data_IF_472967001134
#
_entry.id   IF_472967001134
#
_cell.length_a   1.000
_cell.length_b   1.000
_cell.length_c   1.000
_cell.angle_alpha   90.00
_cell.angle_beta   90.00
_cell.angle_gamma   90.00
#
_symmetry.space_group_name_H-M   'P 1'
#
loop_
_entity.id
_entity.type
_entity.pdbx_description
1 polymer ?
#
# COMPACT_ATOMS: atom_id res chain seq x y z
N UNK A 1 -7.04 -30.41 -21.19
CA UNK A 1 -6.80 -28.88 -21.74
C UNK A 1 -6.71 -28.10 -20.81
N UNK A 2 -5.17 -27.67 -20.20
CA UNK A 2 -5.06 -27.09 -19.43
C UNK A 2 -5.27 -25.54 -19.86
N UNK A 3 -5.99 -24.45 -19.25
CA UNK A 3 -5.76 -23.23 -19.63
C UNK A 3 -4.59 -22.88 -19.48
N UNK A 4 -4.44 -22.23 -20.87
CA UNK A 4 -3.00 -21.63 -20.84
C UNK A 4 -2.70 -20.80 -19.59
N UNK A 5 -1.37 -20.57 -19.02
CA UNK A 5 -1.38 -19.79 -17.97
C UNK A 5 -1.26 -18.22 -18.11
N UNK A 6 -2.71 -17.68 -18.02
CA UNK A 6 -3.26 -16.72 -18.62
C UNK A 6 -2.88 -15.22 -18.57
N UNK A 7 -2.81 -14.33 -20.00
CA UNK A 7 -2.84 -13.23 -19.88
C UNK A 7 -3.42 -12.49 -18.58
N UNK A 8 -3.36 -12.60 -17.73
CA UNK A 8 -3.63 -11.99 -16.38
C UNK A 8 -4.09 -10.24 -16.29
N UNK A 9 -5.29 -9.98 -17.16
CA UNK A 9 -6.01 -9.04 -17.69
C UNK A 9 -5.58 -7.75 -16.16
N UNK A 10 -5.21 -6.75 -16.66
CA UNK A 10 -4.55 -5.31 -15.65
C UNK A 10 -5.33 -5.44 -14.35
N UNK A 11 -6.99 -5.72 -15.31
CA UNK A 11 -8.04 -5.54 -13.73
C UNK A 11 -7.91 -6.76 -12.80
N UNK A 12 -8.16 -8.55 -13.52
CA UNK A 12 -7.77 -9.20 -12.98
C UNK A 12 -6.46 -9.22 -11.62
N UNK A 13 -5.42 -8.57 -12.24
CA UNK A 13 -4.10 -8.67 -11.35
C UNK A 13 -4.64 -7.69 -9.97
N UNK A 14 -4.99 -6.44 -9.90
CA UNK A 14 -5.26 -5.33 -9.91
C UNK A 14 -6.71 -6.42 -8.51
N UNK A 15 -6.89 -6.76 -8.66
CA UNK A 15 -8.59 -7.00 -7.74
C UNK A 15 -8.04 -7.95 -7.17
N UNK A 16 -6.94 -9.34 -7.54
CA UNK A 16 -6.05 -10.01 -6.61
C UNK A 16 -5.41 -9.19 -5.46
N UNK A 17 -4.74 -8.78 -5.80
CA UNK A 17 -3.75 -7.36 -5.25
C UNK A 17 -4.60 -7.10 -4.23
N UNK A 18 -5.58 -6.13 -4.12
CA UNK A 18 -6.41 -5.58 -3.20
C UNK A 18 -6.95 -6.58 -2.22
N UNK A 19 -7.59 -7.86 -3.11
CA UNK A 19 -7.82 -8.64 -2.21
C UNK A 19 -7.02 -9.31 -1.12
N UNK A 20 -6.09 -10.40 -1.65
CA UNK A 20 -4.78 -10.78 -1.25
C UNK A 20 -4.49 -10.11 0.54
N UNK A 21 -4.05 -8.71 -0.41
CA UNK A 21 -3.56 -7.69 0.65
C UNK A 21 -4.39 -6.95 1.54
N UNK A 22 -6.21 -6.92 1.52
CA UNK A 22 -6.68 -6.43 2.67
C UNK A 22 -6.77 -8.42 3.52
N UNK A 23 -6.66 -9.09 2.87
CA UNK A 23 -7.15 -10.50 3.88
C UNK A 23 -6.05 -10.86 4.63
N UNK A 24 -4.86 -10.64 4.12
CA UNK A 24 -3.82 -10.69 5.03
C UNK A 24 -3.40 -9.85 6.15
N UNK A 25 -3.66 -8.55 5.37
CA UNK A 25 -3.90 -7.69 6.69
C UNK A 25 -4.88 -7.72 7.87
N UNK A 26 -5.82 -7.83 7.39
CA UNK A 26 -7.03 -8.08 8.53
C UNK A 26 -6.83 -9.25 9.25
N UNK A 27 -6.58 -10.63 8.40
CA UNK A 27 -6.56 -11.89 9.27
C UNK A 27 -5.20 -11.33 10.34
N UNK A 28 -4.00 -10.98 10.01
CA UNK A 28 -2.91 -10.37 10.66
C UNK A 28 -3.17 -9.89 11.99
N UNK A 29 -4.22 -8.54 11.82
CA UNK A 29 -4.48 -7.80 13.52
C UNK A 29 -5.27 -8.79 14.22
N UNK A 30 -6.27 -9.86 13.47
CA UNK A 30 -6.97 -10.89 14.74
C UNK A 30 -6.17 -11.73 15.03
N UNK A 31 -5.14 -11.90 14.37
CA UNK A 31 -4.31 -13.03 15.04
C UNK A 31 -3.60 -12.44 15.67
N UNK A 32 -2.95 -11.59 15.53
CA UNK A 32 -2.32 -10.93 16.65
C UNK A 32 -3.06 -10.29 18.32
N UNK A 33 -4.23 -10.01 17.69
CA UNK A 33 -5.18 -10.04 18.97
C UNK A 33 -5.78 -11.28 19.52
N UNK A 34 -5.89 -12.37 19.00
CA UNK A 34 -5.68 -13.51 19.74
C UNK A 34 -4.56 -13.92 20.36
N UNK A 35 -3.41 -13.96 19.77
CA UNK A 35 -1.82 -14.21 20.60
C UNK A 35 -1.86 -13.44 21.38
N UNK A 36 -2.54 -11.79 22.06
CA UNK A 36 -2.70 -11.45 22.92
C UNK A 36 -2.71 -11.92 24.27
N UNK A 37 -4.59 -12.57 23.91
CA UNK A 37 -5.27 -12.86 24.92
C UNK A 37 -4.83 -14.69 25.27
N UNK A 38 -4.08 -15.38 24.24
CA UNK A 38 -3.94 -16.59 24.51
C UNK A 38 -2.41 -16.40 24.91
N UNK A 39 -1.41 -15.81 24.87
CA UNK A 39 -0.16 -16.06 24.90
C UNK A 39 0.47 -14.63 26.02
N UNK A 40 -0.26 -14.41 26.64
CA UNK A 40 0.19 -13.10 27.67
C UNK A 40 1.75 -12.62 27.96
N UNK A 41 2.05 -13.53 28.22
CA UNK A 41 3.63 -13.43 28.22
C UNK A 41 4.49 -14.08 27.37
N UNK A 42 4.16 -13.83 26.58
CA UNK A 42 5.37 -13.68 25.13
C UNK A 42 4.53 -12.76 24.06
N UNK A 43 4.44 -11.26 24.41
CA UNK A 43 3.66 -10.39 23.43
C UNK A 43 4.38 -9.80 22.08
N UNK A 44 5.87 -10.10 21.82
CA UNK A 44 6.66 -9.90 21.19
C UNK A 44 5.92 -10.62 19.89
N UNK A 45 5.59 -11.51 19.63
CA UNK A 45 5.22 -12.50 18.65
C UNK A 45 3.84 -12.08 17.88
N UNK A 46 2.70 -11.32 19.23
CA UNK A 46 1.75 -10.54 18.46
C UNK A 46 2.07 -9.72 17.83
N UNK A 47 2.70 -8.51 18.34
CA UNK A 47 3.75 -7.50 18.04
C UNK A 47 4.31 -6.95 16.81
N UNK A 48 4.86 -8.70 16.31
CA UNK A 48 5.34 -8.95 14.66
C UNK A 48 4.29 -8.89 13.90
N UNK A 49 3.29 -10.46 14.19
CA UNK A 49 2.28 -10.07 13.48
C UNK A 49 1.47 -8.77 13.03
N UNK A 50 1.10 -8.02 14.26
CA UNK A 50 0.23 -6.86 13.91
C UNK A 50 1.24 -5.83 12.88
N UNK A 51 2.25 -6.15 13.02
CA UNK A 51 3.11 -4.77 12.04
C UNK A 51 3.01 -5.78 10.94
N UNK A 52 3.27 -6.72 10.65
CA UNK A 52 3.15 -7.28 9.59
C UNK A 52 1.47 -7.30 8.51
N UNK A 53 0.47 -7.21 9.42
CA UNK A 53 -0.79 -7.08 9.27
C UNK A 53 -0.84 -5.13 8.56
N UNK A 54 -0.63 -4.38 9.15
CA UNK A 54 -0.16 -2.95 9.20
C UNK A 54 0.64 -2.72 7.92
N UNK A 55 1.56 -3.58 7.47
CA UNK A 55 1.99 -3.17 6.72
C UNK A 55 1.49 -3.26 5.30
N UNK A 56 0.78 -4.72 5.23
CA UNK A 56 -0.24 -5.34 4.45
C UNK A 56 -1.28 -4.25 4.15
N UNK A 57 -2.15 -4.15 4.85
CA UNK A 57 -3.35 -2.44 5.36
C UNK A 57 -2.56 -1.45 4.13
N UNK A 58 -1.62 -0.89 4.95
CA UNK A 58 -0.39 0.05 3.89
C UNK A 58 -0.65 0.05 2.45
N UNK A 59 0.42 -1.24 2.32
CA UNK A 59 0.22 -1.55 0.88
C UNK A 59 -1.38 -1.87 0.37
N UNK A 60 -2.16 -2.46 0.83
CA UNK A 60 -3.89 -2.07 0.51
C UNK A 60 -4.31 -0.67 0.02
N UNK A 61 -3.73 -0.05 0.48
CA UNK A 61 -4.15 1.68 0.87
C UNK A 61 -3.67 1.97 -0.66
N UNK A 62 -2.31 1.70 -0.67
CA UNK A 62 -1.87 1.87 -1.98
C UNK A 62 -2.07 1.52 -2.91
N UNK A 63 -2.57 -0.07 -3.28
CA UNK A 63 -3.05 -0.88 -4.18
C UNK A 63 -4.47 -0.27 -4.92
N UNK A 64 -5.38 0.47 -3.84
CA UNK A 64 -6.34 0.62 -4.30
C UNK A 64 -6.26 1.98 -4.50
N UNK A 65 -5.11 2.89 -3.81
CA UNK A 65 -5.43 4.63 -4.69
C UNK A 65 -4.58 4.67 -6.57
N UNK A 66 -3.70 3.73 -6.14
CA UNK A 66 -2.89 3.19 -7.73
C UNK A 66 -4.08 2.53 -8.40
N UNK A 67 -4.71 1.19 -8.09
CA UNK A 67 -6.20 1.09 -9.09
C UNK A 67 -7.20 1.90 -10.07
N UNK A 68 -7.26 2.82 -8.94
CA UNK A 68 -8.52 3.72 -8.85
C UNK A 68 -8.25 4.79 -9.75
N UNK A 69 -6.57 5.14 -9.76
CA UNK A 69 -6.72 6.39 -10.31
C UNK A 69 -6.15 5.80 -12.11
N UNK A 70 -5.48 4.35 -12.00
CA UNK A 70 -5.24 4.29 -13.80
C UNK A 70 -6.05 3.82 -14.35
N UNK A 71 -6.02 3.95 -15.74
CA UNK A 71 -6.77 3.42 -17.12
C UNK A 71 -6.51 2.25 -16.92
N UNK A 72 -7.60 1.18 -17.79
CA UNK A 72 -7.76 -0.05 -17.89
C UNK A 72 -6.41 -0.53 -18.64
N UNK A 73 -5.84 0.28 -19.55
CA UNK A 73 -4.41 0.22 -20.26
C UNK A 73 -3.36 0.05 -19.54
N UNK A 74 -3.66 1.29 -18.48
CA UNK A 74 -2.04 1.67 -17.58
C UNK A 74 -1.81 0.23 -16.77
N UNK A 75 -3.40 0.08 -16.24
CA UNK A 75 -3.05 -1.32 -14.94
C UNK A 75 -2.62 -2.81 -16.08
N UNK A 76 -3.01 -2.79 -17.54
CA UNK A 76 -2.64 -3.67 -17.93
C UNK A 76 -1.16 -3.82 -18.45
N UNK A 77 -0.33 -2.90 -18.97
CA UNK A 77 0.96 -2.52 -18.98
C UNK A 77 1.89 -2.76 -17.80
N UNK A 78 1.58 -2.18 -16.81
CA UNK A 78 1.50 -3.09 -15.32
C UNK A 78 1.92 -4.20 -15.40
N UNK A 79 0.48 -4.89 -15.50
CA UNK A 79 0.61 -6.59 -15.36
C UNK A 79 1.26 -7.30 -16.45
N UNK A 80 1.46 -6.28 -17.67
CA UNK A 80 2.23 -6.93 -18.78
C UNK A 80 3.91 -6.61 -17.91
N UNK A 81 4.15 -5.94 -17.06
CA UNK A 81 5.92 -5.78 -17.49
C UNK A 81 6.48 -6.72 -16.23
N UNK A 82 5.15 -6.76 -14.98
CA UNK A 82 5.17 -7.76 -13.82
C UNK A 82 5.56 -9.08 -14.83
N UNK A 83 4.62 -9.81 -15.28
CA UNK A 83 4.45 -10.85 -16.02
C UNK A 83 5.60 -11.15 -16.99
N UNK A 84 6.52 -10.32 -17.14
CA UNK A 84 7.87 -10.19 -17.56
C UNK A 84 8.82 -10.40 -16.93
N UNK A 85 8.98 -9.49 -15.79
CA UNK A 85 10.33 -9.77 -14.82
C UNK A 85 9.87 -11.64 -14.20
N UNK A 86 8.59 -11.90 -13.94
CA UNK A 86 8.31 -13.17 -13.55
C UNK A 86 8.99 -14.35 -14.29
N UNK A 87 8.89 -13.88 -15.66
CA UNK A 87 9.28 -14.95 -16.47
C UNK A 87 11.31 -15.39 -16.45
N UNK A 88 11.63 -13.91 -16.40
CA UNK A 88 12.66 -13.90 -16.35
C UNK A 88 13.49 -14.45 -15.24
N UNK A 89 12.49 -14.84 -13.96
CA UNK A 89 13.06 -15.43 -12.40
C UNK A 89 13.34 -14.33 -11.63
N UNK A 90 13.29 -14.73 -10.31
CA UNK A 90 13.27 -13.67 -9.44
C UNK A 90 14.96 -13.31 -9.31
N UNK A 91 14.85 -12.40 -10.11
CA UNK A 91 16.80 -11.63 -9.74
C UNK A 91 16.55 -10.39 -8.79
N UNK A 92 15.72 -9.86 -9.12
CA UNK A 92 15.60 -8.33 -8.61
C UNK A 92 14.02 -7.92 -8.32
N UNK A 93 13.46 -7.86 -7.59
CA UNK A 93 12.30 -7.59 -7.77
C UNK A 93 11.91 -5.62 -7.52
N UNK A 94 12.91 -5.61 -7.06
CA UNK A 94 12.88 -3.84 -6.46
C UNK A 94 12.84 -3.05 -8.38
N UNK A 95 13.64 -4.00 -9.18
CA UNK A 95 13.82 -3.45 -10.58
C UNK A 95 12.65 -3.38 -11.05
N UNK A 96 11.88 -4.67 -11.28
CA UNK A 96 10.60 -5.56 -12.02
C UNK A 96 9.39 -4.43 -11.37
N UNK A 97 9.53 -3.89 -9.72
CA UNK A 97 8.59 -3.01 -9.33
C UNK A 97 8.60 -1.76 -9.79
N UNK A 98 9.83 -0.80 -10.24
CA UNK A 98 10.55 0.25 -10.66
C UNK A 98 9.75 -0.03 -12.20
N UNK A 99 10.25 -0.74 -12.98
CA UNK A 99 9.96 -1.12 -14.48
C UNK A 99 8.58 -1.19 -14.70
N UNK A 100 7.84 -1.74 -13.52
CA UNK A 100 6.16 -1.79 -13.80
C UNK A 100 5.46 -0.61 -13.65
N UNK A 101 6.09 -0.01 -12.57
CA UNK A 101 5.25 1.37 -12.07
C UNK A 101 5.86 2.47 -13.02
N UNK A 102 6.86 2.50 -13.73
CA UNK A 102 7.10 3.40 -15.14
C UNK A 102 6.17 2.84 -16.04
N UNK A 103 6.24 1.54 -16.69
CA UNK A 103 5.01 0.90 -17.26
C UNK A 103 3.90 1.29 -16.96
N UNK A 104 3.27 1.35 -16.10
CA UNK A 104 2.03 2.15 -15.76
C UNK A 104 1.91 3.79 -15.82
N UNK A 105 2.68 3.88 -15.63
CA UNK A 105 3.15 5.81 -15.87
C UNK A 105 3.25 6.19 -17.26
N UNK A 106 3.58 5.17 -18.09
CA UNK A 106 3.64 5.43 -19.57
C UNK A 106 5.28 6.16 -19.72
N UNK A 107 6.49 6.14 -18.86
CA UNK A 107 7.78 6.70 -18.57
C UNK A 107 8.50 5.29 -19.14
N UNK A 108 7.97 4.17 -19.63
CA UNK A 108 8.91 3.13 -20.16
C UNK A 108 9.68 3.16 -21.68
N UNK A 109 10.81 3.86 -21.50
CA UNK A 109 11.26 3.90 -23.00
C UNK A 109 11.49 2.86 -24.04
N UNK A 110 11.34 2.79 -25.34
CA UNK A 110 11.55 1.80 -26.24
C UNK A 110 12.37 0.82 -25.98
N UNK A 111 13.51 1.24 -25.81
CA UNK A 111 14.59 0.38 -25.30
C UNK A 111 14.02 -0.86 -24.25
N UNK A 112 13.87 -0.33 -23.22
CA UNK A 112 13.45 -0.57 -22.29
C UNK A 112 12.10 -1.77 -22.28
N UNK A 113 11.09 -1.31 -23.36
CA UNK A 113 10.31 -1.79 -23.75
C UNK A 113 10.88 -3.35 -24.21
N UNK A 114 11.80 -3.58 -25.43
CA UNK A 114 12.10 -4.46 -26.44
C UNK A 114 13.21 -5.16 -25.34
N UNK A 115 13.86 -5.06 -23.99
CA UNK A 115 14.44 -5.32 -22.88
C UNK A 115 13.58 -6.08 -22.16
N UNK A 116 12.25 -5.44 -21.78
CA UNK A 116 11.70 -6.63 -21.02
C UNK A 116 10.49 -7.57 -21.93
N UNK A 117 10.46 -7.39 -23.45
CA UNK A 117 9.75 -7.97 -24.31
C UNK A 117 10.80 -9.08 -24.71
N UNK A 118 11.89 -9.40 -24.66
CA UNK A 118 13.00 -10.20 -24.97
C UNK A 118 12.71 -11.55 -24.01
N UNK A 119 12.22 -11.15 -22.22
CA UNK A 119 12.12 -11.61 -21.55
C UNK A 119 10.84 -12.98 -22.08
N UNK A 120 10.13 -12.59 -21.96
CA UNK A 120 8.57 -13.47 -22.90
C UNK A 120 8.42 -12.90 -24.10
N UNK A 121 9.12 -13.58 -25.17
CA UNK A 121 8.45 -13.23 -26.01
C UNK A 121 6.58 -13.79 -26.37
N UNK A 122 6.47 -14.32 -25.95
CA UNK A 122 5.30 -15.21 -26.39
C UNK A 122 4.25 -14.09 -25.93
N UNK A 123 4.77 -13.47 -24.48
CA UNK A 123 3.42 -12.34 -24.14
C UNK A 123 3.54 -10.79 -24.51
N UNK A 124 2.93 -10.28 -26.11
CA UNK A 124 3.41 -9.58 -26.68
C UNK A 124 3.00 -8.04 -25.68
N UNK A 125 3.77 -7.16 -25.85
CA UNK A 125 3.15 -5.73 -25.65
C UNK A 125 1.79 -5.48 -25.80
N UNK A 126 1.02 -4.90 -24.74
CA UNK A 126 -0.20 -4.84 -24.80
C UNK A 126 -0.77 -3.55 -25.36
N UNK A 127 0.43 -2.98 -26.86
CA UNK A 127 -0.11 -1.12 -26.87
C UNK A 127 -0.79 -1.72 -28.11
N UNK A 128 -1.91 -0.38 -28.16
CA UNK A 128 -2.37 0.22 -29.44
C UNK A 128 -2.61 1.51 -29.19
N UNK A 129 -1.78 2.14 -28.57
CA UNK A 129 -0.85 3.59 -28.32
C UNK A 129 0.51 3.59 -29.29
N UNK A 130 0.52 4.85 -30.09
CA UNK A 130 1.42 5.51 -30.82
C UNK A 130 2.40 5.98 -29.59
N UNK A 131 3.79 6.03 -29.76
CA UNK A 131 4.42 6.76 -28.90
C UNK A 131 3.69 8.22 -28.48
N UNK A 132 2.76 8.55 -27.77
CA UNK A 132 2.18 9.84 -27.84
C UNK A 132 2.87 11.03 -27.43
N UNK A 133 3.81 11.79 -28.00
CA UNK A 133 4.80 12.79 -27.71
C UNK A 133 3.85 13.75 -27.32
N UNK A 134 2.57 13.43 -26.65
CA UNK A 134 1.80 14.80 -25.54
C UNK A 134 2.77 14.59 -23.99
N UNK A 135 3.18 15.72 -23.67
CA UNK A 135 4.16 15.78 -22.48
C UNK A 135 2.82 15.05 -21.57
N UNK A 136 2.92 13.77 -20.73
CA UNK A 136 1.90 13.97 -19.79
C UNK A 136 3.04 15.05 -19.00
N UNK A 137 2.42 15.72 -18.68
CA UNK A 137 2.67 16.66 -17.25
C UNK A 137 4.01 16.23 -16.49
N UNK A 138 5.13 15.59 -16.17
CA UNK A 138 6.18 14.80 -15.50
C UNK A 138 5.62 15.27 -14.12
N UNK A 139 5.33 14.07 -13.83
CA UNK A 139 5.11 14.48 -11.82
C UNK A 139 6.29 15.57 -11.49
N UNK A 140 6.28 16.50 -10.90
CA UNK A 140 7.22 17.37 -10.71
C UNK A 140 7.28 16.65 -9.24
N UNK A 141 8.77 16.38 -9.11
CA UNK A 141 9.64 15.15 -8.08
C UNK A 141 8.70 15.51 -6.85
N UNK A 142 8.42 16.54 -6.52
CA UNK A 142 7.66 16.23 -5.55
C UNK A 142 6.26 15.38 -5.44
N UNK A 143 5.74 14.92 -6.35
CA UNK A 143 4.14 14.20 -6.43
C UNK A 143 4.99 12.53 -5.64
N UNK A 144 6.04 12.32 -6.20
CA UNK A 144 6.28 10.56 -5.73
C UNK A 144 6.68 10.75 -4.25
N UNK A 145 7.27 12.03 -3.98
CA UNK A 145 7.90 12.02 -2.39
C UNK A 145 6.47 12.56 -1.55
N UNK A 146 5.56 12.71 -2.10
CA UNK A 146 3.95 12.78 -1.11
C UNK A 146 3.55 11.69 -1.17
N UNK A 147 3.49 10.61 -2.44
CA UNK A 147 3.02 9.12 -2.05
C UNK A 147 3.88 8.56 -1.12
N UNK A 148 5.11 8.61 -0.62
CA UNK A 148 5.78 8.10 0.14
C UNK A 148 5.47 8.57 1.85
N UNK A 149 5.46 9.91 1.97
CA UNK A 149 4.74 10.66 3.05
C UNK A 149 3.25 10.26 2.91
N UNK A 150 2.51 10.05 2.23
CA UNK A 150 1.16 10.13 2.97
C UNK A 150 1.36 7.93 3.17
N UNK A 151 2.01 7.67 2.38
CA UNK A 151 2.24 5.98 2.96
C UNK A 151 2.62 5.67 4.41
N UNK A 152 3.93 6.75 4.86
CA UNK A 152 4.28 6.87 6.22
C UNK A 152 3.56 7.41 7.20
N UNK A 153 2.72 8.51 6.78
CA UNK A 153 1.20 8.49 7.32
C UNK A 153 0.26 7.56 7.83
N UNK A 154 0.08 6.86 6.68
CA UNK A 154 -1.10 5.93 6.91
C UNK A 154 -0.15 4.76 7.71
N UNK A 155 0.56 4.14 7.78
CA UNK A 155 1.27 3.10 8.12
C UNK A 155 1.40 3.37 9.79
N UNK A 156 1.83 5.14 10.51
CA UNK A 156 1.89 5.44 11.73
C UNK A 156 0.83 5.35 12.08
N UNK A 157 -0.53 5.75 11.49
CA UNK A 157 -1.58 6.49 11.66
C UNK A 157 -2.19 4.75 12.45
N UNK A 158 -2.07 3.51 11.69
CA UNK A 158 -2.31 2.10 11.89
C UNK A 158 -1.78 1.77 12.96
N UNK A 159 -0.29 1.64 13.19
CA UNK A 159 0.14 1.38 14.04
C UNK A 159 -0.12 1.97 15.59
N UNK A 160 -0.21 3.40 15.47
CA UNK A 160 -0.80 4.36 16.80
C UNK A 160 -2.07 3.80 17.02
N UNK A 161 -3.22 3.37 16.05
CA UNK A 161 -4.22 3.55 15.99
C UNK A 161 -3.97 1.83 17.11
N UNK A 162 -3.40 0.84 16.35
CA UNK A 162 -3.05 -0.56 17.05
C UNK A 162 -2.59 -0.55 18.72
N UNK A 163 -1.42 0.39 18.80
CA UNK A 163 -1.04 0.43 20.58
C UNK A 163 -2.36 0.99 21.10
N UNK A 164 -3.14 2.02 21.14
CA UNK A 164 -4.56 2.72 21.09
C UNK A 164 -4.90 1.73 22.11
N UNK A 165 -5.40 0.58 21.03
CA UNK A 165 -6.66 -0.40 21.27
C UNK A 165 -5.91 -1.54 22.72
N UNK A 166 -4.62 -1.29 23.00
CA UNK A 166 -4.08 -2.30 23.86
C UNK A 166 -3.52 -1.44 25.62
N UNK A 167 -4.60 -1.72 26.42
CA UNK A 167 -4.40 -0.43 27.57
C UNK A 167 -3.60 -0.51 28.12
N UNK A 168 -3.06 -1.22 28.31
CA UNK A 168 -1.22 -1.62 29.22
C UNK A 168 -0.16 -0.37 28.40
N UNK A 169 -0.21 -0.39 26.59
CA UNK A 169 0.39 0.59 26.05
C UNK A 169 -0.27 1.12 25.16
N UNK A 170 -1.35 2.22 25.50
CA UNK A 170 -2.36 2.51 25.02
C UNK A 170 -1.68 4.19 24.83
N UNK A 171 -0.96 4.52 25.75
CA UNK A 171 0.12 5.92 25.81
C UNK A 171 1.28 5.74 24.85
N UNK A 172 1.67 4.64 24.40
CA UNK A 172 2.43 4.97 23.05
C UNK A 172 1.90 5.17 21.69
N UNK A 173 0.19 4.80 21.72
CA UNK A 173 -0.02 5.22 20.47
C UNK A 173 -0.33 6.99 19.83
N UNK A 174 -0.50 7.90 21.27
CA UNK A 174 -0.25 9.14 20.83
C UNK A 174 0.84 9.61 20.27
N UNK A 175 2.11 9.06 20.99
CA UNK A 175 3.55 10.01 19.80
C UNK A 175 3.24 9.64 18.10
N UNK A 176 2.58 8.25 17.71
CA UNK A 176 2.51 7.86 16.81
C UNK A 176 1.33 8.55 15.49
N UNK A 177 0.01 9.02 16.42
CA UNK A 177 -0.57 9.77 16.26
C UNK A 177 -0.72 10.57 15.51
N UNK A 178 0.18 11.61 16.50
CA UNK A 178 0.36 12.86 16.26
C UNK A 178 1.70 13.30 15.03
N UNK A 179 2.68 12.43 14.91
CA UNK A 179 3.31 12.20 13.55
C UNK A 179 2.55 11.74 12.39
N UNK A 180 1.70 11.07 12.52
CA UNK A 180 0.55 10.75 11.30
C UNK A 180 -0.28 11.98 11.10
N UNK A 181 -1.13 12.30 12.51
CA UNK A 181 -1.93 13.78 11.59
C UNK A 181 -0.94 14.76 10.80
N UNK A 182 0.40 15.02 11.47
CA UNK A 182 1.11 16.19 10.68
C UNK A 182 1.64 15.78 9.58
N UNK A 183 2.03 14.89 9.15
CA UNK A 183 2.20 13.64 7.82
C UNK A 183 0.96 13.81 6.63
N UNK A 184 -0.18 13.35 7.44
CA UNK A 184 -1.57 13.57 6.60
C UNK A 184 -1.43 14.91 6.41
N UNK A 185 -1.62 15.78 7.12
CA UNK A 185 -1.92 17.51 6.40
C UNK A 185 -1.01 17.50 5.52
N UNK A 186 0.37 17.39 5.62
CA UNK A 186 1.15 17.82 4.70
C UNK A 186 0.85 17.06 3.00
N UNK A 187 0.31 15.84 3.23
CA UNK A 187 0.01 14.83 2.05
C UNK A 187 -1.34 15.09 1.40
N UNK A 188 -2.45 16.00 2.13
CA UNK A 188 -3.46 16.78 1.88
C UNK A 188 -3.20 17.89 1.08
N UNK A 189 -2.67 18.79 1.19
CA UNK A 189 -2.70 20.17 1.07
C UNK A 189 -2.56 20.50 -0.68
N UNK A 190 -1.77 20.07 -0.60
CA UNK A 190 -1.61 19.92 -2.09
C UNK A 190 -2.49 19.53 -3.02
N UNK A 191 -3.09 19.82 -4.02
CA UNK A 191 -3.97 18.91 -4.85
C UNK A 191 -3.17 17.98 -5.45
N UNK A 192 -3.34 16.86 -5.41
CA UNK A 192 -2.64 15.63 -6.54
C UNK A 192 -2.61 14.04 -5.73
N UNK A 193 -1.57 13.57 -6.28
CA UNK A 193 -0.91 12.10 -5.73
C UNK A 193 -0.45 12.08 -4.75
N UNK A 194 -1.01 11.16 -4.11
CA UNK A 194 -1.11 11.01 -2.39
C UNK A 194 -1.60 11.32 -1.80
N UNK A 195 -3.01 12.69 -1.93
CA UNK A 195 -4.27 13.49 -0.87
C UNK A 195 -4.94 12.24 -0.64
N UNK A 196 -6.16 11.36 -1.56
CA UNK A 196 -6.48 10.27 -0.77
C UNK A 196 -5.98 9.07 0.13
N UNK A 197 -4.89 9.12 -0.18
CA UNK A 197 -3.96 8.65 1.01
C UNK A 197 -3.60 9.13 2.16
N UNK A 198 -3.59 10.28 2.34
CA UNK A 198 -3.46 11.41 3.39
C UNK A 198 -4.60 11.51 4.13
N UNK A 199 -5.52 12.08 3.12
CA UNK A 199 -7.34 12.08 3.86
C UNK A 199 -7.47 10.36 4.58
N UNK A 200 -6.96 9.30 3.81
CA UNK A 200 -7.76 8.37 4.77
C UNK A 200 -6.54 7.75 6.32
N UNK A 201 -5.09 7.91 6.06
CA UNK A 201 -4.11 8.32 7.43
C UNK A 201 -4.81 9.63 8.37
N UNK A 202 -5.11 10.44 7.92
CA UNK A 202 -5.55 11.64 8.91
C UNK A 202 -6.80 11.14 9.87
N UNK A 203 -8.00 10.07 8.87
CA UNK A 203 -9.10 9.61 9.37
C UNK A 203 -8.82 8.81 10.64
N UNK A 204 -8.02 7.77 10.24
CA UNK A 204 -7.70 6.41 11.05
C UNK A 204 -6.60 7.56 12.30
N UNK A 205 -5.99 8.22 12.08
CA UNK A 205 -5.14 9.11 13.44
C UNK A 205 -6.45 10.10 14.22
N UNK A 206 -7.64 10.24 13.29
CA UNK A 206 -8.41 11.01 14.45
C UNK A 206 -9.31 10.13 15.21
N UNK A 207 -9.37 8.60 14.44
CA UNK A 207 -10.27 7.68 15.34
C UNK A 207 -9.82 7.24 16.12
N UNK A 208 -8.05 6.72 15.78
CA UNK A 208 -7.37 5.92 17.21
C UNK A 208 -7.10 7.61 18.24
N UNK A 209 -7.14 8.39 17.83
CA UNK A 209 -7.10 9.95 19.06
C UNK A 209 -8.89 9.36 19.73
N UNK A 210 -9.55 9.28 19.32
CA UNK A 210 -10.80 8.88 20.23
C UNK A 210 -10.95 7.95 20.66
N UNK A 211 -10.13 6.71 20.36
CA UNK A 211 -10.34 5.22 21.07
C UNK A 211 -9.32 5.44 22.16
N UNK A 212 -8.20 6.14 21.80
CA UNK A 212 -6.83 6.69 23.69
C UNK A 212 -7.99 7.29 24.61
N UNK A 213 -8.77 8.58 23.89
CA UNK A 213 -9.34 9.44 25.50
C UNK A 213 -10.59 8.52 25.75
N UNK A 214 -11.27 7.71 25.10
CA UNK A 214 -12.25 6.63 25.51
C UNK A 214 -12.02 5.82 26.76
N UNK A 215 -10.52 5.39 26.52
CA UNK A 215 -9.90 4.40 27.41
C UNK A 215 -9.59 4.74 28.53
N UNK A 216 -8.48 6.32 28.32
CA UNK A 216 -8.58 6.66 29.55
C UNK A 216 -8.80 6.95 30.45
N UNK A 217 -10.09 8.18 29.73
CA UNK A 217 -11.01 8.25 30.87
C UNK A 217 -12.16 7.08 31.47
N UNK A 218 -12.19 6.08 31.11
CA UNK A 218 -12.72 5.25 31.19
C UNK A 218 -12.01 4.73 32.76
N UNK A 219 -10.48 4.52 31.78
CA UNK A 219 -9.84 3.87 33.32
C UNK A 219 -9.66 4.94 34.37
N UNK A 220 -9.51 6.21 34.26
CA UNK A 220 -9.62 7.28 35.47
C UNK A 220 -11.04 7.26 36.49
N UNK A 221 -12.29 6.96 35.44
CA UNK A 221 -13.51 6.52 36.25
C UNK A 221 -13.53 5.75 36.52
N UNK A 222 -13.01 4.32 36.58
CA UNK A 222 -13.40 3.09 37.46
C UNK A 222 -12.36 2.51 38.52
N UNK A 223 -10.95 3.43 38.06
CA UNK A 223 -10.07 2.83 39.26
C UNK A 223 -9.30 4.23 39.99
N UNK A 224 -10.09 5.61 39.65
CA UNK A 224 -10.10 7.05 40.55
C UNK A 224 -11.20 7.17 41.65
#
# INVERSE_FOLDING_TARGET
>A
MSTPAGSRSGNGYWSTQIGATALLGAGCIVASLILLETKPDEPGGAVLVALIGISSLTTFGWAVDSATRSSAQERALFAWAIAQHEAAGHGNDARAMSDAARARDGELGAEQIRILQAFRPDNRYPALVPLSGAPRERPIDGAKNRIGVALIALFLALTGLYFSCIPAVSVLGWPFQLVATILAVVAIVPPGRGRRLGIAAGIVSVLGTLVTVVIVAWRIVTVG
#
